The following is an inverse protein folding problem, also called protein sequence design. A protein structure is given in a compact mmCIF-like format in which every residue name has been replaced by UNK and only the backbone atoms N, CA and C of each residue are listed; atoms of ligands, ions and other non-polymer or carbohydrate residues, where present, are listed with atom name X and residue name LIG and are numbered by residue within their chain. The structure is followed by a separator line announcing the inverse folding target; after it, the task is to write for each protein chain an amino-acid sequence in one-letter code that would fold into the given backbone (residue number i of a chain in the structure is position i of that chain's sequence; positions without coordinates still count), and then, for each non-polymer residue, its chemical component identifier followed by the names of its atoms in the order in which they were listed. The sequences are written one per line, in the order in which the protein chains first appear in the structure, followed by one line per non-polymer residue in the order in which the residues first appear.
data_IF_322944066278
#
_entry.id   IF_322944066278
#
_cell.length_a   1.000
_cell.length_b   1.000
_cell.length_c   1.000
_cell.angle_alpha   90.00
_cell.angle_beta   90.00
_cell.angle_gamma   90.00
#
_symmetry.space_group_name_H-M   'P 1'
#
loop_
_entity.id
_entity.type
_entity.pdbx_description
1 polymer ?
#
# COMPACT_ATOMS: atom_id res chain seq x y z
N UNK A 1 -54.37 9.60 37.83
CA UNK A 1 -53.49 8.96 37.62
C UNK A 1 -52.74 8.06 36.63
N UNK A 2 -53.61 7.35 36.37
CA UNK A 2 -53.00 6.48 35.09
C UNK A 2 -52.30 6.88 33.83
N UNK A 3 -53.10 8.11 33.54
CA UNK A 3 -52.86 9.06 32.49
C UNK A 3 -51.33 9.64 32.20
N UNK A 4 -51.15 10.13 33.60
CA UNK A 4 -49.54 10.60 33.86
C UNK A 4 -49.00 9.66 33.39
N UNK A 5 -49.35 8.25 33.98
CA UNK A 5 -48.40 7.18 34.14
C UNK A 5 -47.57 6.39 32.08
N UNK A 6 -48.51 7.00 31.88
CA UNK A 6 -48.52 6.36 29.84
C UNK A 6 -47.67 7.34 29.69
N UNK A 7 -47.83 8.85 29.76
CA UNK A 7 -46.98 9.93 29.23
C UNK A 7 -45.69 10.24 29.73
N UNK A 8 -45.27 9.45 30.99
CA UNK A 8 -44.35 9.39 31.48
C UNK A 8 -43.08 8.10 31.44
N UNK A 9 -43.96 6.78 30.71
CA UNK A 9 -43.48 6.03 30.21
C UNK A 9 -42.84 5.98 28.33
N UNK A 10 -43.52 6.79 27.57
CA UNK A 10 -43.43 7.43 26.73
C UNK A 10 -42.37 7.95 26.60
N UNK A 11 -42.21 9.03 27.38
CA UNK A 11 -41.10 10.24 27.58
C UNK A 11 -39.74 9.30 27.99
N UNK A 12 -40.16 8.34 28.48
CA UNK A 12 -38.77 7.54 29.24
C UNK A 12 -37.80 6.87 27.85
N UNK A 13 -39.07 6.09 26.90
CA UNK A 13 -38.49 5.41 25.93
C UNK A 13 -37.79 6.11 24.35
N UNK A 14 -38.34 7.62 24.39
CA UNK A 14 -38.02 8.42 23.56
C UNK A 14 -36.72 9.02 23.85
N UNK A 15 -35.93 8.87 25.39
CA UNK A 15 -34.86 8.86 25.69
C UNK A 15 -33.85 7.75 25.65
N UNK A 16 -34.37 7.09 25.23
CA UNK A 16 -33.39 5.46 24.98
C UNK A 16 -33.06 5.28 23.69
N UNK A 17 -33.88 5.99 22.37
CA UNK A 17 -33.39 5.98 21.14
C UNK A 17 -32.48 6.90 20.56
N UNK A 18 -31.30 7.11 21.19
CA UNK A 18 -30.23 7.52 21.10
C UNK A 18 -29.49 6.08 20.40
N UNK A 19 -29.30 5.98 19.09
CA UNK A 19 -28.36 5.44 17.96
C UNK A 19 -27.35 6.13 17.96
N UNK A 20 -26.42 5.93 18.64
CA UNK A 20 -25.17 6.39 18.30
C UNK A 20 -24.60 5.77 16.99
N UNK A 21 -24.37 6.79 15.57
CA UNK A 21 -23.82 5.89 14.58
C UNK A 21 -22.94 5.20 14.90
N UNK A 22 -22.56 4.14 14.83
CA UNK A 22 -21.48 3.80 14.61
C UNK A 22 -20.71 4.43 14.21
N UNK A 23 -19.15 4.75 13.79
CA UNK A 23 -18.03 5.67 12.50
C UNK A 23 -18.57 3.78 11.61
N UNK A 24 -18.34 4.03 10.51
CA UNK A 24 -18.33 3.05 9.32
C UNK A 24 -16.66 3.30 9.33
N UNK A 25 -15.64 2.95 9.96
CA UNK A 25 -13.95 2.38 9.88
C UNK A 25 -13.98 1.91 8.53
N UNK A 26 -13.00 2.25 7.43
CA UNK A 26 -12.28 1.82 6.13
C UNK A 26 -12.27 0.15 6.84
N UNK A 27 -12.62 -1.11 6.23
CA UNK A 27 -12.06 -2.27 6.22
C UNK A 27 -10.66 -2.25 6.22
N UNK A 28 -9.89 -1.52 5.01
CA UNK A 28 -8.95 -1.87 4.77
C UNK A 28 -7.70 -0.67 5.02
N UNK A 29 -7.32 -0.86 6.19
CA UNK A 29 -6.86 0.44 7.03
C UNK A 29 -5.21 0.54 6.59
N UNK A 30 -4.14 -0.44 5.99
CA UNK A 30 -3.02 -0.24 5.39
C UNK A 30 -2.49 0.07 3.94
N UNK A 31 -1.73 1.03 3.69
CA UNK A 31 -1.53 1.58 2.35
C UNK A 31 -0.26 0.78 2.15
N UNK A 32 -0.79 0.35 0.58
CA UNK A 32 0.38 -0.31 -0.30
C UNK A 32 1.10 0.28 -1.44
N UNK A 33 1.96 0.77 -1.35
CA UNK A 33 2.37 0.37 -3.47
C UNK A 33 2.10 0.12 -3.91
N UNK A 34 1.55 -0.58 -5.16
CA UNK A 34 1.31 -1.32 -6.14
C UNK A 34 1.72 -1.37 -6.93
N UNK A 35 3.04 -2.22 -7.49
CA UNK A 35 3.64 -2.15 -8.49
C UNK A 35 2.95 -3.59 -9.97
N UNK A 36 3.20 -3.24 -10.69
CA UNK A 36 2.55 -4.36 -11.98
C UNK A 36 3.64 -4.10 -12.86
N UNK A 37 3.71 -5.70 -12.92
CA UNK A 37 4.83 -6.08 -13.79
C UNK A 37 4.30 -6.09 -15.34
N UNK A 38 5.23 -5.52 -16.30
CA UNK A 38 5.19 -5.44 -17.38
C UNK A 38 6.17 -5.86 -18.50
N UNK A 39 6.16 -6.45 -19.99
CA UNK A 39 6.94 -6.60 -21.02
C UNK A 39 7.25 -5.10 -21.28
N UNK A 40 8.73 -4.89 -21.57
CA UNK A 40 9.56 -3.49 -21.75
C UNK A 40 9.03 -3.20 -23.84
N UNK A 41 8.81 -4.30 -24.24
CA UNK A 41 8.49 -4.21 -25.65
C UNK A 41 6.83 -4.14 -26.30
N UNK A 42 6.43 -5.21 -25.53
CA UNK A 42 4.66 -5.02 -25.79
C UNK A 42 3.99 -4.20 -24.76
N UNK A 43 4.55 -3.95 -23.44
CA UNK A 43 3.68 -2.93 -22.59
C UNK A 43 2.68 -3.45 -22.31
N UNK A 44 2.30 -5.19 -22.35
CA UNK A 44 1.42 -6.52 -21.95
C UNK A 44 1.72 -6.65 -20.61
N UNK A 45 1.05 -7.19 -19.60
CA UNK A 45 1.24 -7.15 -17.75
C UNK A 45 2.49 -8.77 -18.23
N UNK A 46 3.22 -9.04 -17.40
CA UNK A 46 4.13 -10.23 -17.45
C UNK A 46 4.26 -11.02 -15.77
N UNK A 47 3.86 -12.19 -15.90
CA UNK A 47 4.12 -12.80 -14.60
C UNK A 47 5.29 -13.19 -14.57
N UNK A 48 6.35 -12.82 -13.09
CA UNK A 48 7.72 -13.33 -12.57
C UNK A 48 7.24 -14.92 -12.81
N UNK A 49 7.97 -15.80 -13.73
CA UNK A 49 7.61 -16.96 -13.35
C UNK A 49 8.66 -17.60 -12.04
N UNK A 50 9.99 -17.33 -11.96
CA UNK A 50 10.58 -17.47 -11.05
C UNK A 50 10.35 -17.29 -9.77
N UNK A 51 9.32 -16.19 -9.79
CA UNK A 51 9.24 -15.60 -8.53
C UNK A 51 10.46 -14.01 -8.25
N UNK A 52 9.96 -13.32 -7.61
CA UNK A 52 10.69 -12.37 -6.83
C UNK A 52 10.70 -12.67 -5.47
N UNK A 53 11.63 -12.07 -4.60
CA UNK A 53 11.68 -11.99 -3.21
C UNK A 53 11.97 -10.09 -3.25
N UNK A 54 11.46 -9.60 -2.79
CA UNK A 54 11.28 -8.34 -2.23
C UNK A 54 11.70 -8.32 -0.75
N UNK A 55 12.78 -7.72 -0.40
CA UNK A 55 12.92 -6.88 0.96
C UNK A 55 12.86 -5.25 0.96
N UNK A 56 12.15 -5.38 2.13
CA UNK A 56 12.15 -3.55 2.33
C UNK A 56 13.65 -3.03 3.32
N UNK A 57 13.76 -2.09 2.84
CA UNK A 57 15.33 -2.07 4.21
C UNK A 57 14.61 -0.41 4.56
N UNK A 58 14.39 -0.13 5.87
CA UNK A 58 13.86 0.74 6.36
C UNK A 58 15.55 1.03 7.21
N UNK A 59 15.56 2.71 7.46
CA UNK A 59 16.19 3.43 8.50
C UNK A 59 16.07 3.76 9.68
N UNK A 60 16.04 2.87 10.70
CA UNK A 60 15.88 3.40 12.12
C UNK A 60 16.89 3.79 13.19
N UNK A 61 17.48 4.53 13.50
CA UNK A 61 17.90 5.44 14.54
C UNK A 61 19.76 4.96 14.38
N UNK A 62 19.67 5.48 12.52
CA UNK A 62 20.97 5.23 11.71
C UNK A 62 21.51 3.92 11.44
N UNK A 63 20.44 2.85 11.80
CA UNK A 63 20.43 1.47 11.34
C UNK A 63 19.40 1.79 10.39
N UNK A 64 20.07 0.16 9.47
CA UNK A 64 19.55 -0.07 8.10
C UNK A 64 18.55 -1.42 8.87
N UNK A 65 17.36 -1.59 8.54
CA UNK A 65 16.94 -3.03 9.17
C UNK A 65 16.42 -3.31 7.67
N UNK A 66 16.29 -4.91 7.63
CA UNK A 66 16.33 -5.36 6.62
C UNK A 66 14.91 -6.67 6.76
N UNK A 67 13.61 -6.38 5.99
CA UNK A 67 12.69 -7.26 6.03
C UNK A 67 11.86 -7.98 4.30
N UNK A 68 11.78 -9.20 4.40
CA UNK A 68 11.19 -10.07 3.43
C UNK A 68 9.82 -9.02 3.27
N UNK A 69 9.30 -8.51 2.03
CA UNK A 69 7.75 -7.71 2.28
C UNK A 69 7.29 -8.54 1.28
N UNK A 70 7.55 -9.10 0.21
CA UNK A 70 7.24 -9.62 -0.63
C UNK A 70 8.12 -11.19 -1.33
N UNK A 71 7.23 -12.25 -1.52
CA UNK A 71 7.74 -13.74 -1.86
C UNK A 71 6.77 -14.26 -2.57
N UNK A 72 6.75 -14.40 -4.24
CA UNK A 72 5.59 -14.71 -4.59
C UNK A 72 5.92 -14.51 -6.32
N UNK A 73 5.42 -16.07 -6.90
CA UNK A 73 5.26 -15.68 -8.62
C UNK A 73 3.88 -15.11 -8.86
N UNK A 74 4.10 -13.87 -9.43
CA UNK A 74 2.78 -12.69 -9.09
C UNK A 74 2.88 -12.07 -10.63
N UNK A 75 2.31 -11.48 -11.25
CA UNK A 75 2.22 -10.26 -11.95
C UNK A 75 1.96 -8.90 -11.51
N UNK A 76 2.01 -8.81 -9.85
CA UNK A 76 2.35 -7.73 -9.26
C UNK A 76 2.98 -7.32 -8.07
N UNK A 77 3.15 -6.84 -7.09
CA UNK A 77 3.88 -6.83 -6.05
C UNK A 77 2.67 -5.82 -5.65
N UNK A 78 1.78 -5.73 -4.03
CA UNK A 78 1.90 -4.98 -3.37
C UNK A 78 2.69 -4.85 -2.06
N UNK A 79 3.05 -3.68 -1.64
CA UNK A 79 4.68 -3.28 -0.58
C UNK A 79 4.31 -2.64 0.32
N UNK A 80 4.40 -2.67 1.78
CA UNK A 80 4.35 -1.30 2.42
C UNK A 80 5.49 -0.13 2.08
N UNK A 81 5.35 0.61 2.77
CA UNK A 81 6.44 2.36 2.73
C UNK A 81 6.75 1.88 3.84
N UNK A 82 7.65 2.42 4.30
CA UNK A 82 8.36 3.40 5.55
C UNK A 82 7.60 4.28 6.03
N UNK A 83 7.99 4.41 7.61
CA UNK A 83 7.07 5.66 7.66
C UNK A 83 8.13 6.91 8.20
N UNK A 84 9.50 6.48 7.68
CA UNK A 84 10.51 7.97 7.22
C UNK A 84 9.64 8.76 5.88
N UNK A 85 10.42 9.51 5.31
CA UNK A 85 10.31 10.13 3.66
C UNK A 85 10.83 9.30 2.79
N UNK A 86 11.49 8.02 2.90
CA UNK A 86 12.42 7.58 1.81
C UNK A 86 12.12 5.85 2.24
N UNK A 87 12.06 5.27 1.21
CA UNK A 87 11.69 3.84 1.33
C UNK A 87 12.49 3.43 -0.08
N UNK A 88 13.43 2.37 0.67
CA UNK A 88 13.91 1.76 -0.09
C UNK A 88 13.95 -0.24 -0.42
N UNK A 89 13.33 -0.54 -2.02
CA UNK A 89 13.37 -2.15 -1.90
C UNK A 89 14.39 -2.77 -2.74
N UNK A 90 14.57 -3.91 -2.33
CA UNK A 90 15.67 -4.83 -3.20
C UNK A 90 14.24 -5.91 -3.57
N UNK A 91 14.94 -5.53 -5.00
CA UNK A 91 14.18 -6.80 -5.65
C UNK A 91 15.19 -8.06 -5.89
N UNK A 92 14.97 -9.46 -5.36
CA UNK A 92 15.95 -10.35 -5.78
C UNK A 92 14.98 -11.20 -6.60
N UNK A 93 16.05 -11.54 -7.63
CA UNK A 93 15.17 -12.35 -9.08
C UNK A 93 16.09 -13.74 -8.88
N UNK A 94 17.33 -13.70 -8.12
CA UNK A 94 18.49 -14.73 -8.24
C UNK A 94 19.14 -14.59 -7.02
N UNK A 95 20.23 -15.56 -6.61
CA UNK A 95 21.54 -15.28 -5.54
C UNK A 95 22.06 -14.19 -6.06
N UNK A 96 22.10 -13.27 -7.42
CA UNK A 96 23.26 -12.65 -7.59
C UNK A 96 22.74 -11.72 -8.32
N UNK A 97 21.18 -11.70 -9.00
CA UNK A 97 20.72 -11.01 -9.88
C UNK A 97 19.88 -9.98 -8.70
N UNK A 98 19.68 -8.90 -8.86
CA UNK A 98 19.08 -7.87 -8.13
C UNK A 98 18.82 -6.32 -8.43
N UNK A 99 17.91 -5.82 -8.49
CA UNK A 99 17.56 -4.13 -8.59
C UNK A 99 17.40 -3.81 -7.25
N UNK A 100 17.34 -2.29 -7.64
CA UNK A 100 16.99 -1.33 -6.22
C UNK A 100 15.95 -0.40 -6.80
N UNK A 101 15.14 0.01 -6.11
CA UNK A 101 13.82 1.15 -5.87
C UNK A 101 13.61 1.85 -4.71
N UNK A 102 14.05 2.50 -5.05
CA UNK A 102 14.47 4.31 -4.19
C UNK A 102 13.03 5.06 -4.42
N UNK A 103 12.10 5.09 -3.11
CA UNK A 103 11.08 6.12 -2.97
C UNK A 103 11.38 7.25 -2.20
N UNK A 104 11.38 7.94 -3.02
CA UNK A 104 10.78 9.48 -1.89
C UNK A 104 9.69 10.06 -1.68
N UNK A 105 9.77 10.09 -0.46
CA UNK A 105 7.33 10.39 -0.26
C UNK A 105 7.38 11.29 0.84
N UNK A 106 6.26 11.85 0.49
CA UNK A 106 5.66 12.19 1.42
C UNK A 106 4.72 11.31 2.28
N UNK A 107 4.81 11.78 3.77
CA UNK A 107 3.87 11.03 4.49
C UNK A 107 2.70 11.59 5.38
N UNK A 108 1.44 11.63 4.86
CA UNK A 108 0.30 11.96 5.10
C UNK A 108 -0.38 11.43 6.14
N UNK A 109 -0.58 11.64 7.70
CA UNK A 109 -1.38 11.34 8.63
C UNK A 109 -2.70 11.05 7.50
N UNK A 110 -3.67 10.30 8.46
CA UNK A 110 -5.34 10.32 7.98
C UNK A 110 -5.81 9.59 8.47
N UNK A 111 -7.24 10.21 9.22
CA UNK A 111 -7.65 9.19 10.14
C UNK A 111 -9.43 9.83 9.50
N UNK A 112 -10.02 9.02 9.60
CA UNK A 112 -11.73 9.23 8.90
C UNK A 112 -12.65 9.31 9.35
N UNK A 113 -12.45 9.07 11.02
CA UNK A 113 -13.25 9.24 11.92
C UNK A 113 -12.26 9.32 13.19
N UNK A 114 -13.06 9.92 14.31
CA UNK A 114 -12.40 9.88 15.68
C UNK A 114 -12.13 8.71 16.17
N UNK A 115 -13.20 7.32 15.64
CA UNK A 115 -13.53 6.12 16.55
C UNK A 115 -12.61 5.51 15.14
N UNK A 116 -12.08 5.70 14.40
CA UNK A 116 -11.44 4.75 13.60
C UNK A 116 -9.93 5.16 13.74
N UNK A 117 -8.93 3.99 13.36
CA UNK A 117 -7.87 3.75 13.26
C UNK A 117 -7.26 4.46 12.42
N UNK A 118 -5.82 5.65 13.31
CA UNK A 118 -4.85 6.42 11.87
C UNK A 118 -4.66 5.38 11.13
N UNK A 119 -4.40 6.19 9.87
CA UNK A 119 -3.97 5.36 8.76
C UNK A 119 -2.50 6.60 7.81
N UNK A 120 -1.34 6.09 7.41
CA UNK A 120 -0.54 6.92 6.59
C UNK A 120 -1.10 6.40 4.99
N UNK A 121 -1.17 7.47 4.81
CA UNK A 121 -1.23 7.85 3.33
C UNK A 121 0.48 8.32 2.97
N UNK A 122 0.22 8.21 1.51
CA UNK A 122 1.58 8.62 1.25
C UNK A 122 1.61 9.18 -0.45
N UNK A 123 2.48 10.03 -0.30
CA UNK A 123 2.80 10.63 -1.73
C UNK A 123 3.79 11.15 -2.18
N UNK A 124 4.37 10.22 -3.81
CA UNK A 124 5.46 9.93 -4.27
C UNK A 124 5.67 11.08 -4.87
N UNK A 125 6.95 11.56 -4.65
CA UNK A 125 8.05 13.05 -5.05
C UNK A 125 8.79 11.96 -5.98
N UNK A 126 10.06 11.15 -5.85
CA UNK A 126 10.55 10.84 -6.58
C UNK A 126 11.01 9.38 -6.99
N UNK A 127 11.64 8.84 -8.17
CA UNK A 127 11.68 7.33 -7.69
C UNK A 127 12.78 7.54 -8.53
N UNK A 128 14.33 6.53 -7.94
CA UNK A 128 15.51 6.07 -8.06
C UNK A 128 15.25 4.63 -8.47
N UNK A 129 16.37 4.41 -9.01
CA UNK A 129 16.15 3.13 -9.46
C UNK A 129 16.88 2.04 -10.66
N UNK A 130 18.18 0.87 -10.19
CA UNK A 130 18.57 -0.05 -10.75
C UNK A 130 18.09 -0.73 -12.22
N UNK A 131 19.11 -0.79 -13.12
CA UNK A 131 18.45 -1.70 -14.84
C UNK A 131 19.32 -2.69 -14.21
N UNK A 132 19.61 -4.00 -13.84
CA UNK A 132 20.11 -4.71 -14.12
C UNK A 132 19.70 -5.91 -14.65
N UNK A 133 18.01 -6.34 -14.15
CA UNK A 133 16.86 -6.98 -14.93
C UNK A 133 16.06 -6.40 -15.33
N UNK A 134 15.46 -5.31 -14.43
CA UNK A 134 14.35 -4.44 -15.11
C UNK A 134 14.79 -3.48 -16.28
N UNK A 135 13.91 -3.00 -16.78
CA UNK A 135 14.55 -1.82 -17.90
C UNK A 135 14.24 -0.59 -17.73
N UNK A 136 13.04 0.05 -16.89
CA UNK A 136 12.19 1.21 -15.94
C UNK A 136 11.07 0.84 -15.53
N UNK A 137 10.97 1.99 -14.57
CA UNK A 137 9.61 2.06 -13.60
C UNK A 137 9.03 3.49 -13.69
N UNK A 138 7.84 3.11 -14.39
CA UNK A 138 6.93 4.13 -14.51
C UNK A 138 6.01 4.83 -13.42
N UNK A 139 6.09 5.67 -12.59
CA UNK A 139 5.02 6.45 -11.92
C UNK A 139 3.46 6.24 -12.33
N UNK A 140 2.47 5.95 -12.39
CA UNK A 140 1.10 5.81 -12.97
C UNK A 140 0.39 6.65 -12.19
N UNK A 141 0.69 6.87 -10.57
CA UNK A 141 -0.62 7.55 -9.40
C UNK A 141 0.69 7.43 -8.13
N UNK A 142 0.84 8.85 -8.15
CA UNK A 142 1.88 9.27 -6.72
C UNK A 142 1.04 9.18 -5.34
N UNK A 143 -0.16 8.92 -5.28
CA UNK A 143 -1.43 8.91 -4.51
C UNK A 143 -1.10 7.35 -3.62
N UNK A 144 -0.54 6.99 -3.01
CA UNK A 144 -0.83 5.60 -2.18
C UNK A 144 -1.44 5.89 -0.67
N UNK A 145 -2.95 4.95 -1.15
CA UNK A 145 -3.83 4.97 -0.22
C UNK A 145 -4.20 3.72 -0.14
N UNK A 146 -5.36 3.72 1.35
CA UNK A 146 -5.42 2.47 1.80
C UNK A 146 -6.36 1.59 0.25
N UNK A 147 -7.34 2.47 -0.77
CA UNK A 147 -7.31 2.02 -1.91
C UNK A 147 -6.18 1.11 -3.08
N UNK A 148 -6.22 0.03 -3.35
CA UNK A 148 -5.68 -1.36 -4.24
C UNK A 148 -5.61 -0.06 -6.10
N UNK A 149 -5.09 0.41 -5.77
CA UNK A 149 -4.88 1.27 -7.14
C UNK A 149 -3.47 0.86 -7.10
N UNK A 150 -3.13 0.62 -8.97
CA UNK A 150 -1.66 0.92 -9.80
C UNK A 150 -1.11 2.15 -9.30
N UNK A 151 -0.25 2.01 -8.47
CA UNK A 151 0.93 2.92 -8.19
C UNK A 151 2.00 3.56 -9.59
N UNK A 152 2.43 1.63 -9.70
CA UNK A 152 3.87 1.63 -10.75
C UNK A 152 3.78 0.80 -11.67
N UNK A 153 4.25 1.38 -12.69
CA UNK A 153 4.60 -0.27 -14.08
C UNK A 153 6.40 -0.56 -13.83
N UNK A 154 6.48 -1.83 -13.22
CA UNK A 154 8.13 -2.29 -14.04
C UNK A 154 7.98 -2.82 -15.04
N UNK A 155 8.76 -2.00 -15.87
CA UNK A 155 9.11 -2.60 -17.44
C UNK A 155 10.04 -3.91 -17.23
N UNK A 156 10.02 -4.89 -17.91
CA UNK A 156 11.07 -5.91 -17.78
C UNK A 156 11.55 -6.40 -19.06
N UNK A 157 12.90 -6.36 -19.42
CA UNK A 157 13.33 -7.27 -20.63
C UNK A 157 12.85 -8.63 -20.91
N UNK A 158 11.41 -8.95 -21.23
CA UNK A 158 11.78 -10.32 -21.22
C UNK A 158 12.19 -11.38 -22.86
N UNK A 159 13.14 -11.96 -22.56
CA UNK A 159 13.77 -12.67 -23.33
C UNK A 159 12.78 -13.56 -24.65
N UNK A 160 12.68 -12.94 -25.70
CA UNK A 160 11.74 -13.76 -26.76
C UNK A 160 12.25 -14.56 -26.73
N UNK A 161 10.69 -15.64 -26.09
CA UNK A 161 11.16 -17.42 -26.58
C UNK A 161 10.82 -17.02 -28.31
N UNK A 162 12.31 -17.62 -28.84
CA UNK A 162 12.33 -18.35 -30.05
C UNK A 162 11.61 -19.76 -30.14
#
# INVERSE_FOLDING_TARGET
MKKYLFIFYIGLIALLSGCGSEAECPLNSVSLARFNFMDSKTHAGVKLTNGATVTGITISDGKAEVDTVFNKAESYMSVPLSYTDQTTYVIHYTETMRDTIELTHKNRPFVSDIECPAMMFFEVENIRYTTNALDSVKLINPEITNEEKVNFHIYYRVASAE
#
